data_IF_964974560292
#
_entry.id   IF_964974560292
#
_cell.length_a   1.000
_cell.length_b   1.000
_cell.length_c   1.000
_cell.angle_alpha   90.00
_cell.angle_beta   90.00
_cell.angle_gamma   90.00
#
_symmetry.space_group_name_H-M   'P 1'
#
loop_
_entity.id
_entity.type
_entity.pdbx_description
1 polymer ?
#
# COMPACT_ATOMS: atom_id res chain seq x y z
N UNK A 1 -1.13 8.92 -6.07
CA UNK A 1 -1.65 8.58 -6.89
C UNK A 1 -1.61 8.14 -8.05
N UNK A 2 -2.38 6.56 -8.29
CA UNK A 2 -2.32 5.41 -9.35
C UNK A 2 -3.08 6.11 -10.57
N UNK A 3 -2.30 6.26 -11.86
CA UNK A 3 -2.91 6.61 -13.25
C UNK A 3 -2.70 5.37 -14.20
N UNK A 4 -2.27 4.27 -14.07
CA UNK A 4 -2.36 3.35 -14.92
C UNK A 4 -1.85 1.85 -14.75
N UNK A 5 -2.20 0.46 -14.99
CA UNK A 5 -1.79 -0.64 -14.63
C UNK A 5 -0.28 -0.42 -14.26
N UNK A 6 0.62 0.13 -14.70
CA UNK A 6 1.78 -0.34 -14.18
C UNK A 6 2.37 0.27 -12.90
N UNK A 7 1.86 1.32 -12.18
CA UNK A 7 1.44 1.90 -11.30
C UNK A 7 0.79 1.18 -9.79
N UNK A 8 -0.62 0.29 -10.41
CA UNK A 8 -1.25 -0.26 -9.80
C UNK A 8 -0.08 -1.39 -9.41
N UNK A 9 0.47 -2.06 -10.10
CA UNK A 9 1.09 -3.29 -10.12
C UNK A 9 2.30 -2.85 -9.46
N UNK A 10 3.21 -1.62 -9.27
CA UNK A 10 4.47 -1.14 -8.21
C UNK A 10 4.03 -0.75 -7.00
N UNK A 11 2.48 -0.17 -6.84
CA UNK A 11 2.13 0.15 -5.35
C UNK A 11 1.92 -1.43 -4.96
N UNK A 12 0.77 -2.30 -5.22
CA UNK A 12 0.35 -3.50 -5.03
C UNK A 12 1.99 -4.46 -4.54
N UNK A 13 2.38 -4.55 -5.22
CA UNK A 13 4.21 -5.03 -4.68
C UNK A 13 4.89 -4.09 -3.76
N UNK A 14 4.57 -3.18 -3.72
CA UNK A 14 5.14 -2.50 -1.78
C UNK A 14 4.24 -2.71 -0.97
N UNK A 15 3.27 -3.13 -1.02
CA UNK A 15 1.88 -2.74 -0.30
C UNK A 15 2.54 -4.36 0.22
N UNK A 16 2.69 -5.33 -0.42
CA UNK A 16 3.33 -6.83 -0.16
C UNK A 16 4.78 -6.87 0.51
N UNK A 17 5.76 -5.61 0.20
CA UNK A 17 6.91 -5.79 0.82
C UNK A 17 6.89 -5.23 2.37
N UNK A 18 6.02 -3.63 2.53
CA UNK A 18 5.33 -3.36 3.62
C UNK A 18 5.21 -5.01 5.03
N UNK A 19 4.48 -5.63 4.25
CA UNK A 19 3.24 -6.55 5.09
C UNK A 19 4.17 -7.26 5.36
N UNK A 20 5.19 -7.80 4.07
CA UNK A 20 6.37 -9.03 5.03
C UNK A 20 7.12 -8.50 6.07
N UNK A 21 8.15 -7.35 6.24
CA UNK A 21 8.43 -6.66 6.84
C UNK A 21 7.76 -6.45 8.36
N UNK A 22 6.53 -6.20 8.40
CA UNK A 22 5.58 -6.03 9.63
C UNK A 22 5.25 -7.26 10.00
N UNK A 23 4.63 -8.79 8.96
CA UNK A 23 4.72 -10.13 9.52
C UNK A 23 6.49 -11.08 10.14
N UNK A 24 7.68 -9.95 9.79
CA UNK A 24 8.93 -10.32 10.03
C UNK A 24 9.40 -9.96 11.29
N UNK A 25 9.12 -8.29 11.89
CA UNK A 25 8.90 -7.56 12.93
C UNK A 25 8.32 -8.38 13.95
N UNK A 26 6.64 -8.86 13.82
CA UNK A 26 5.62 -9.84 14.83
C UNK A 26 6.56 -11.02 15.16
N UNK A 27 7.16 -11.22 14.96
CA UNK A 27 8.27 -13.07 15.19
C UNK A 27 9.74 -12.64 16.31
N UNK A 28 10.24 -11.05 16.01
CA UNK A 28 11.38 -10.65 15.95
C UNK A 28 11.63 -9.75 17.27
N UNK A 29 10.60 -9.00 17.13
CA UNK A 29 10.77 -8.04 17.98
C UNK A 29 9.66 -8.33 19.50
N UNK A 30 10.14 -8.09 20.36
CA UNK A 30 10.15 -8.75 21.75
C UNK A 30 9.23 -7.48 22.65
N UNK A 31 9.68 -6.76 22.68
CA UNK A 31 8.87 -5.50 23.17
C UNK A 31 8.10 -4.94 22.59
N UNK A 32 6.55 -5.07 23.03
CA UNK A 32 5.44 -4.13 22.47
C UNK A 32 5.83 -2.71 22.12
N UNK A 33 6.14 -2.09 22.77
CA UNK A 33 6.30 -0.54 22.60
C UNK A 33 7.75 -0.28 21.56
N UNK A 34 8.45 -0.71 21.36
CA UNK A 34 9.03 -1.25 20.27
C UNK A 34 8.45 -1.89 18.98
N UNK A 35 7.88 -2.33 19.39
CA UNK A 35 7.01 -3.20 17.77
C UNK A 35 6.06 -2.30 17.26
N UNK A 36 5.05 -1.70 18.59
CA UNK A 36 3.89 -0.62 17.81
C UNK A 36 4.97 0.55 17.26
N UNK A 37 5.92 0.74 17.36
CA UNK A 37 6.91 2.42 16.82
C UNK A 37 7.24 1.56 15.60
N UNK A 38 8.05 0.31 15.91
CA UNK A 38 8.47 0.24 14.66
C UNK A 38 7.29 0.26 13.59
N UNK A 39 6.42 -0.88 13.33
CA UNK A 39 5.38 -1.10 12.68
C UNK A 39 4.38 0.32 12.09
N UNK A 40 4.39 1.67 12.86
CA UNK A 40 3.34 2.54 12.98
C UNK A 40 4.01 3.27 11.46
N UNK A 41 5.14 3.69 10.88
CA UNK A 41 5.08 3.50 9.88
C UNK A 41 4.88 3.51 7.95
N UNK A 42 4.57 1.81 8.85
CA UNK A 42 4.74 0.82 7.80
C UNK A 42 3.32 0.75 7.65
N UNK A 43 2.09 0.74 8.52
CA UNK A 43 0.76 0.64 8.68
C UNK A 43 -0.24 1.95 8.15
N UNK A 44 0.37 2.73 8.53
CA UNK A 44 -0.19 4.00 7.80
C UNK A 44 0.32 4.49 6.36
N UNK A 45 1.60 3.93 5.79
CA UNK A 45 1.83 4.10 4.38
C UNK A 45 1.18 2.99 3.64
N UNK A 46 1.05 1.66 4.31
CA UNK A 46 -0.18 1.00 4.05
C UNK A 46 -1.46 1.55 3.55
N UNK A 47 -2.29 2.06 4.54
CA UNK A 47 -3.10 2.41 4.65
C UNK A 47 -3.69 3.45 3.51
N UNK A 48 -2.46 4.67 3.36
CA UNK A 48 -2.66 5.51 2.62
C UNK A 48 -2.39 4.64 1.11
N UNK A 49 -1.88 3.66 0.64
CA UNK A 49 -1.11 3.02 -0.72
C UNK A 49 -2.83 2.24 -0.93
N UNK A 50 -3.40 1.53 -0.13
CA UNK A 50 -4.78 0.90 0.05
C UNK A 50 -5.50 1.60 -0.89
N UNK A 51 -5.87 2.79 0.09
CA UNK A 51 -6.50 4.28 -0.23
C UNK A 51 -6.51 4.48 -1.74
N UNK A 52 -5.37 4.48 -2.36
CA UNK A 52 -4.96 4.78 -3.76
C UNK A 52 -5.38 4.05 -4.71
N UNK A 53 -4.95 2.41 -4.11
CA UNK A 53 -5.64 1.36 -5.13
C UNK A 53 -6.94 1.12 -5.30
N UNK A 54 -7.50 1.74 -3.63
CA UNK A 54 -9.24 1.55 -4.55
C UNK A 54 -9.73 2.44 -5.23
N UNK A 55 -8.83 3.77 -4.96
CA UNK A 55 -9.64 4.43 -5.85
C UNK A 55 -9.06 4.42 -7.23
N UNK A 56 -8.14 3.69 -7.97
CA UNK A 56 -7.67 3.10 -9.11
C UNK A 56 -8.97 2.25 -9.61
N UNK A 57 -9.12 1.34 -8.86
CA UNK A 57 -9.84 0.41 -9.27
C UNK A 57 -11.19 0.44 -8.97
N UNK A 58 -11.80 1.56 -8.37
CA UNK A 58 -13.17 1.98 -8.04
C UNK A 58 -13.37 2.24 -9.77
N UNK A 59 -12.31 2.86 -11.30
CA UNK A 59 -12.64 3.46 -12.15
C UNK A 59 -12.21 2.43 -13.16
N UNK A 60 -13.77 2.24 -14.31
CA UNK A 60 -13.21 1.75 -15.40
C UNK A 60 -12.48 2.32 -16.25
N UNK A 61 -11.36 1.63 -17.01
CA UNK A 61 -10.85 2.05 -17.86
C UNK A 61 -10.99 3.02 -19.19
N UNK A 62 -12.39 2.73 -19.35
CA UNK A 62 -12.93 4.04 -20.12
C UNK A 62 -12.97 5.29 -19.61
N UNK A 63 -13.37 4.99 -18.34
CA UNK A 63 -13.87 6.72 -17.55
C UNK A 63 -12.36 7.31 -17.74
N UNK A 64 -11.13 6.57 -17.52
CA UNK A 64 -10.00 7.00 -16.73
C UNK A 64 -9.21 7.54 -18.42
N UNK A 65 -9.68 7.21 -19.75
CA UNK A 65 -9.42 7.64 -20.93
C UNK A 65 -10.23 9.08 -21.57
N UNK A 66 -11.03 8.79 -20.72
CA UNK A 66 -12.06 10.02 -21.13
C UNK A 66 -11.21 11.82 -19.91
N UNK A 67 -10.16 11.11 -18.63
CA UNK A 67 -9.76 12.25 -18.18
C UNK A 67 -8.89 12.38 -18.60
N UNK A 68 -7.47 11.68 -19.35
CA UNK A 68 -5.99 11.41 -20.13
C UNK A 68 -6.45 12.32 -21.02
N UNK A 69 -7.55 12.71 -21.93
CA UNK A 69 -8.04 13.91 -22.88
C UNK A 69 -7.87 15.21 -23.04
#
# INVERSE_FOLDING_TARGET
MIVNDQELTVTLERIAKFQLQISHLRKVETNPDNYHAAVSGYLAEIDRMQLEVREYLSLHPAELAEIGA
#
